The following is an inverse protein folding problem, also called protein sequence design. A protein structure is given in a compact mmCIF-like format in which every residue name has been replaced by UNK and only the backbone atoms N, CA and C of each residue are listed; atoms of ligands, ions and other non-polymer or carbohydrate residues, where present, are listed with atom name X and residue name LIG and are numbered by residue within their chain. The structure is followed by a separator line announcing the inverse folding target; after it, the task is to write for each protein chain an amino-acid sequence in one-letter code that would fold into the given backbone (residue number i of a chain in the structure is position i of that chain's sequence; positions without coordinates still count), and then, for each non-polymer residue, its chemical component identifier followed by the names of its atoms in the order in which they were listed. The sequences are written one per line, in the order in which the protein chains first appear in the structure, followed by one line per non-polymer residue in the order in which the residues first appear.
data_IF_861114505141
#
_entry.id   IF_861114505141
#
_cell.length_a   1.000
_cell.length_b   1.000
_cell.length_c   1.000
_cell.angle_alpha   90.00
_cell.angle_beta   90.00
_cell.angle_gamma   90.00
#
_symmetry.space_group_name_H-M   'P 1'
#
loop_
_entity.id
_entity.type
_entity.pdbx_description
1 polymer ?
#
# COMPACT_ATOMS: atom_id res chain seq x y z
N UNK A 1 1.15 24.18 -3.39
CA UNK A 1 1.23 22.94 -3.50
C UNK A 1 0.44 21.91 -3.56
N UNK A 2 -0.27 20.81 -3.86
CA UNK A 2 -1.37 20.28 -3.57
C UNK A 2 -0.60 18.71 -3.05
N UNK A 3 -0.02 18.61 -1.72
CA UNK A 3 0.37 17.09 -1.69
C UNK A 3 -0.54 16.41 -1.98
N UNK A 4 -0.15 15.17 -2.56
CA UNK A 4 -1.02 13.90 -2.62
C UNK A 4 -1.14 13.28 -1.95
N UNK A 5 -1.42 13.43 -0.53
CA UNK A 5 -1.67 13.40 0.44
C UNK A 5 -2.44 11.60 0.46
N UNK A 6 -3.19 11.26 -0.69
CA UNK A 6 -3.77 10.18 -1.08
C UNK A 6 -3.74 9.50 -3.00
N UNK A 7 -3.58 8.44 -3.19
CA UNK A 7 -3.81 7.94 -4.53
C UNK A 7 -3.67 6.33 -4.77
N UNK A 8 -3.28 5.87 -5.82
CA UNK A 8 -3.27 4.42 -5.91
C UNK A 8 -1.97 3.86 -6.47
N UNK A 9 -1.40 3.31 -5.94
CA UNK A 9 -0.44 2.75 -6.27
C UNK A 9 -0.19 1.49 -7.07
N UNK A 10 0.69 1.07 -7.79
CA UNK A 10 0.85 -0.52 -8.50
C UNK A 10 1.78 -1.22 -8.39
N UNK A 11 2.21 -2.30 -7.36
CA UNK A 11 2.81 -3.31 -7.39
C UNK A 11 3.04 -4.17 -8.20
N UNK A 12 3.89 -4.30 -8.25
CA UNK A 12 4.31 -6.00 -8.81
C UNK A 12 4.84 -7.16 -8.10
N UNK A 13 3.91 -7.42 -7.18
CA UNK A 13 4.53 -8.69 -6.28
C UNK A 13 5.35 -10.07 -7.24
N UNK A 14 5.87 -10.56 -6.85
CA UNK A 14 6.70 -11.80 -7.82
C UNK A 14 5.58 -12.99 -7.30
N UNK A 15 4.82 -13.30 -6.04
CA UNK A 15 4.29 -14.34 -6.20
C UNK A 15 2.35 -13.94 -6.34
N UNK A 16 1.92 -12.91 -6.44
CA UNK A 16 0.40 -12.46 -6.53
C UNK A 16 0.53 -11.89 -8.20
N UNK A 17 1.67 -11.08 -8.72
CA UNK A 17 1.13 -10.89 -9.41
C UNK A 17 0.80 -8.72 -9.67
N UNK A 18 -0.09 -8.24 -10.45
CA UNK A 18 0.20 -6.35 -10.30
C UNK A 18 -1.43 -6.60 -9.41
N UNK A 19 -0.79 -5.57 -8.83
CA UNK A 19 -1.56 -5.29 -7.26
C UNK A 19 -1.61 -4.14 -7.22
N UNK A 20 -3.05 -2.97 -7.29
CA UNK A 20 -3.32 -2.07 -6.84
C UNK A 20 -3.99 -1.55 -5.74
N UNK A 21 -3.24 -0.95 -5.07
CA UNK A 21 -3.60 -0.71 -3.93
C UNK A 21 -4.11 1.10 -3.34
N UNK A 22 -5.00 1.52 -3.08
CA UNK A 22 -5.33 2.70 -2.52
C UNK A 22 -4.10 3.13 -1.55
N UNK A 23 -3.55 4.23 -1.24
CA UNK A 23 -2.77 4.82 -0.25
C UNK A 23 -3.32 6.04 0.21
N UNK A 24 -3.21 6.50 1.48
CA UNK A 24 -3.15 7.51 2.34
C UNK A 24 -2.03 7.53 3.08
N UNK A 25 -1.13 8.91 2.75
CA UNK A 25 0.42 9.80 3.83
C UNK A 25 -0.90 10.18 4.99
N UNK A 26 -0.11 9.82 5.62
CA UNK A 26 -0.37 10.75 7.20
C UNK A 26 0.73 11.51 7.78
N UNK A 27 0.74 12.78 7.96
CA UNK A 27 1.96 13.26 8.98
C UNK A 27 1.95 12.89 10.35
N UNK A 28 2.47 12.52 10.91
CA UNK A 28 2.51 12.45 12.52
C UNK A 28 2.83 13.75 12.70
N UNK A 29 2.01 14.39 13.76
CA UNK A 29 2.57 16.04 14.23
C UNK A 29 3.30 15.74 15.64
N UNK A 30 3.68 14.47 15.89
CA UNK A 30 4.68 14.74 17.56
C UNK A 30 5.44 13.90 16.97
N UNK A 31 5.88 13.22 15.92
CA UNK A 31 7.25 12.60 15.09
C UNK A 31 7.51 13.32 13.86
N UNK A 32 8.21 14.81 14.21
CA UNK A 32 8.84 15.60 12.86
C UNK A 32 9.47 14.16 12.22
N UNK A 33 9.28 14.69 10.55
CA UNK A 33 9.78 13.60 9.82
C UNK A 33 9.55 12.25 9.54
N UNK A 34 8.05 11.99 10.66
CA UNK A 34 7.27 10.46 10.18
C UNK A 34 6.45 10.66 9.48
N UNK A 35 6.25 9.96 8.68
CA UNK A 35 4.96 9.83 7.74
C UNK A 35 4.60 8.04 8.07
N UNK A 36 3.24 8.15 8.12
CA UNK A 36 2.96 6.78 8.21
C UNK A 36 2.03 6.50 6.75
N UNK A 37 2.26 5.47 5.95
CA UNK A 37 0.87 5.31 4.78
C UNK A 37 0.56 4.01 4.94
N UNK A 38 -0.88 4.76 4.99
CA UNK A 38 -2.04 3.44 5.09
C UNK A 38 -2.54 2.74 3.77
N UNK A 39 -1.83 1.61 3.54
CA UNK A 39 -2.27 1.22 2.22
C UNK A 39 -3.86 0.54 2.24
N UNK A 40 -4.81 0.96 1.57
CA UNK A 40 -5.98 0.16 1.54
C UNK A 40 -6.93 -0.28 0.25
N UNK A 41 -7.61 -0.91 0.29
CA UNK A 41 -8.34 -1.58 -1.28
C UNK A 41 -9.65 -1.54 -0.86
N UNK A 42 -10.53 -0.71 -1.76
CA UNK A 42 -11.53 -0.97 -1.97
C UNK A 42 -12.07 -2.43 -2.11
N UNK A 43 -13.26 -2.44 -1.36
CA UNK A 43 -13.90 -4.28 -1.09
C UNK A 43 -14.55 -4.16 -2.02
N UNK A 44 -14.32 -5.44 -2.70
CA UNK A 44 -14.78 -5.96 -4.68
C UNK A 44 -13.88 -5.33 -5.55
N UNK A 45 -12.82 -4.16 -5.30
CA UNK A 45 -12.03 -4.14 -6.00
C UNK A 45 -10.89 -4.95 -6.20
N UNK A 46 -10.86 -5.13 -7.88
CA UNK A 46 -9.32 -6.04 -8.19
C UNK A 46 -8.13 -5.73 -7.01
N UNK A 47 -8.19 -4.58 -6.37
CA UNK A 47 -7.20 -4.77 -5.11
C UNK A 47 -7.59 -5.37 -3.52
N UNK A 48 -8.40 -5.29 -3.73
CA UNK A 48 -8.99 -6.18 -2.47
C UNK A 48 -8.86 -7.72 -2.70
N UNK A 49 -9.02 -8.66 -4.01
CA UNK A 49 -9.13 -9.66 -4.29
C UNK A 49 -7.72 -9.89 -3.99
N UNK A 50 -6.46 -8.95 -4.48
CA UNK A 50 -5.20 -9.08 -4.78
C UNK A 50 -4.27 -8.76 -3.17
N UNK A 51 -5.16 -8.22 -2.15
CA UNK A 51 -4.83 -8.09 -0.52
C UNK A 51 -5.28 -9.40 -0.08
N UNK A 52 -6.47 -9.93 -0.50
CA UNK A 52 -6.27 -11.30 -0.01
C UNK A 52 -5.70 -12.49 -0.29
N UNK A 53 -4.82 -11.93 -1.81
CA UNK A 53 -3.81 -13.07 -2.07
C UNK A 53 -2.87 -12.83 -1.48
N UNK A 54 -2.18 -11.80 -0.80
CA UNK A 54 -1.38 -11.25 -0.23
C UNK A 54 -1.21 -12.25 1.18
N UNK A 55 -2.10 -12.04 1.67
CA UNK A 55 -2.76 -12.74 3.20
C UNK A 55 -1.87 -14.09 3.03
N UNK A 56 -2.71 -14.86 2.32
CA UNK A 56 -2.34 -15.92 1.50
C UNK A 56 -1.08 -16.60 1.05
N UNK A 57 -0.29 -15.32 0.67
CA UNK A 57 0.94 -15.74 -0.07
C UNK A 57 1.86 -15.71 1.15
N UNK A 58 3.13 -16.83 1.00
CA UNK A 58 4.22 -16.97 1.92
C UNK A 58 4.50 -15.27 2.22
N UNK A 59 5.06 -14.70 3.45
CA UNK A 59 5.49 -13.74 3.82
C UNK A 59 6.65 -13.70 3.14
N UNK A 60 6.68 -12.86 2.22
CA UNK A 60 8.18 -12.04 1.53
C UNK A 60 8.06 -10.93 2.19
N UNK A 61 8.59 -10.91 3.26
CA UNK A 61 8.93 -9.26 3.95
C UNK A 61 10.89 -8.90 3.04
N UNK A 62 10.04 -8.07 2.22
CA UNK A 62 10.97 -7.43 1.57
C UNK A 62 10.09 -5.79 0.97
N UNK A 63 9.76 -5.31 1.31
CA UNK A 63 9.20 -4.05 0.72
C UNK A 63 10.06 -2.45 2.18
N UNK A 64 11.23 -2.86 1.59
CA UNK A 64 12.51 -1.99 2.06
C UNK A 64 12.53 -0.99 0.84
N UNK A 65 11.63 0.19 0.71
CA UNK A 65 11.28 1.55 -0.13
C UNK A 65 12.69 1.82 0.55
N UNK A 66 13.93 2.27 -0.26
CA UNK A 66 15.27 3.51 -0.08
C UNK A 66 14.26 4.93 -0.03
#
# INVERSE_FOLDING_TARGET
MRSRDAGKKRFHHPSVGDLTLGFEVMHLSRAEGQRLIAFHAVPGSPGHDAVVLLDMAPVSAEQTTC
#
